data_IF_068168791954
#
_entry.id   IF_068168791954
#
_cell.length_a   1.000
_cell.length_b   1.000
_cell.length_c   1.000
_cell.angle_alpha   90.00
_cell.angle_beta   90.00
_cell.angle_gamma   90.00
#
_symmetry.space_group_name_H-M   'P 1'
#
loop_
_entity.id
_entity.type
_entity.pdbx_description
1 polymer ?
#
# COMPACT_ATOMS: atom_id res chain seq x y z
N UNK A 1 -9.45 -6.01 -37.59
CA UNK A 1 -8.67 -4.71 -36.88
C UNK A 1 -8.68 -5.01 -35.84
N UNK A 2 -7.98 -5.05 -35.19
CA UNK A 2 -7.56 -5.42 -33.48
C UNK A 2 -8.07 -4.35 -32.74
N UNK A 3 -9.39 -4.61 -32.32
CA UNK A 3 -9.73 -3.63 -31.05
C UNK A 3 -8.31 -3.64 -30.07
N UNK A 4 -7.78 -2.86 -29.81
CA UNK A 4 -6.86 -1.96 -28.99
C UNK A 4 -7.47 -1.82 -27.48
N UNK A 5 -8.11 -2.67 -26.90
CA UNK A 5 -8.83 -2.33 -25.67
C UNK A 5 -7.56 -1.05 -24.94
N UNK A 6 -8.36 -0.44 -24.76
CA UNK A 6 -7.71 0.92 -23.89
C UNK A 6 -6.66 0.30 -22.36
N UNK A 7 -5.32 0.77 -21.91
CA UNK A 7 -4.66 0.39 -20.86
C UNK A 7 -5.36 0.54 -19.84
N UNK A 8 -6.22 -1.04 -19.06
CA UNK A 8 -6.54 -1.10 -17.98
C UNK A 8 -5.88 -0.82 -16.87
N UNK A 9 -6.46 0.20 -16.15
CA UNK A 9 -5.55 0.71 -14.72
C UNK A 9 -5.07 -0.14 -14.05
N UNK A 10 -3.72 -0.31 -13.17
CA UNK A 10 -3.16 -1.21 -12.46
C UNK A 10 -4.24 -1.42 -11.67
N UNK A 11 -4.52 -2.71 -10.83
CA UNK A 11 -5.28 -3.11 -9.43
C UNK A 11 -3.89 -2.25 -8.31
N UNK A 12 -4.61 -1.97 -7.36
CA UNK A 12 -4.03 -1.43 -5.98
C UNK A 12 -2.98 -2.33 -5.50
N UNK A 13 -2.92 -3.75 -5.83
CA UNK A 13 -1.80 -4.39 -5.54
C UNK A 13 -1.08 -4.45 -6.74
N UNK A 14 -1.32 -4.41 -7.55
CA UNK A 14 -0.03 -4.38 -8.75
C UNK A 14 0.44 -2.90 -8.49
N UNK A 15 0.17 -1.71 -8.10
CA UNK A 15 0.64 -0.85 -8.22
C UNK A 15 1.73 -0.94 -6.62
N UNK A 16 1.48 -1.41 -5.52
CA UNK A 16 1.82 -1.63 -4.63
C UNK A 16 3.53 -2.62 -4.86
N UNK A 17 2.98 -3.73 -5.93
CA UNK A 17 4.29 -4.32 -6.39
C UNK A 17 5.04 -3.44 -7.23
N UNK A 18 4.73 -3.16 -8.22
CA UNK A 18 5.64 -1.92 -8.70
C UNK A 18 5.88 -1.13 -8.11
N UNK A 19 5.77 -0.68 -6.76
CA UNK A 19 6.66 0.60 -5.71
C UNK A 19 7.53 -0.17 -5.56
N UNK A 20 7.41 -1.54 -5.20
CA UNK A 20 8.42 -2.08 -4.03
C UNK A 20 9.55 -2.99 -5.46
N UNK A 21 9.20 -3.26 -6.90
CA UNK A 21 10.35 -3.94 -7.52
C UNK A 21 10.46 -3.13 -8.51
N UNK A 22 9.91 -2.46 -9.02
CA UNK A 22 10.09 -1.02 -9.84
C UNK A 22 10.93 0.14 -9.58
N UNK A 23 10.43 0.87 -8.23
CA UNK A 23 10.62 2.24 -7.63
C UNK A 23 11.76 2.11 -6.79
N UNK A 24 11.43 1.48 -5.54
CA UNK A 24 12.65 0.95 -4.80
C UNK A 24 13.68 0.57 -4.95
N UNK A 25 13.42 -0.60 -5.88
CA UNK A 25 14.81 -1.52 -6.20
C UNK A 25 15.53 -1.12 -7.12
N UNK A 26 14.62 -0.96 -8.60
CA UNK A 26 15.30 -0.84 -10.08
C UNK A 26 15.71 1.11 -10.09
N UNK A 27 14.81 1.86 -9.80
CA UNK A 27 14.50 3.13 -10.35
C UNK A 27 15.11 4.10 -8.74
N UNK A 28 15.38 3.57 -7.68
CA UNK A 28 15.69 4.18 -6.84
C UNK A 28 16.95 3.78 -5.47
N UNK A 29 16.85 2.58 -6.15
CA UNK A 29 18.42 1.95 -5.68
C UNK A 29 18.44 2.05 -4.44
N UNK A 30 17.42 1.89 -3.19
CA UNK A 30 17.47 1.89 -2.07
C UNK A 30 18.03 0.82 -1.21
N UNK A 31 18.54 0.81 -0.03
CA UNK A 31 19.43 -0.28 0.08
C UNK A 31 17.69 -1.82 0.48
N UNK A 32 18.50 -2.45 0.64
CA UNK A 32 17.44 -3.64 1.38
C UNK A 32 16.85 -3.75 3.06
N UNK A 33 17.66 -3.00 3.50
CA UNK A 33 17.39 -2.57 4.80
C UNK A 33 16.31 -1.40 4.64
N UNK A 34 16.45 -0.73 3.99
CA UNK A 34 15.05 0.27 3.78
C UNK A 34 13.86 0.00 2.71
N UNK A 35 14.30 -0.59 2.35
CA UNK A 35 13.01 -1.44 1.27
C UNK A 35 12.22 -2.34 2.14
N UNK A 36 12.99 -3.26 3.23
CA UNK A 36 12.35 -3.78 4.47
C UNK A 36 11.35 -3.30 5.05
N UNK A 37 12.21 -1.56 5.71
CA UNK A 37 11.45 -0.88 6.17
C UNK A 37 9.94 -0.60 6.03
N UNK A 38 10.14 0.04 4.30
CA UNK A 38 8.59 0.27 3.74
C UNK A 38 7.95 -0.64 3.72
N UNK A 39 8.42 -2.06 3.66
CA UNK A 39 7.84 -3.47 3.36
C UNK A 39 6.59 -3.16 4.71
N UNK A 40 7.50 -3.28 5.78
CA UNK A 40 6.92 -3.64 7.21
C UNK A 40 5.75 -2.29 7.69
N UNK A 41 6.82 -1.23 7.40
CA UNK A 41 5.15 -0.03 7.56
C UNK A 41 3.95 -0.20 6.57
N UNK A 42 3.68 -0.62 5.29
CA UNK A 42 2.83 -0.69 4.63
C UNK A 42 2.25 -2.02 4.58
N UNK A 43 3.37 -2.94 5.17
CA UNK A 43 1.77 -3.92 6.09
C UNK A 43 1.34 -3.93 7.54
N UNK A 44 1.57 -2.82 7.88
CA UNK A 44 1.03 -2.16 9.27
C UNK A 44 0.10 -2.09 8.74
N UNK A 45 -0.05 -1.13 7.64
CA UNK A 45 -1.27 0.05 7.23
C UNK A 45 -2.40 -0.95 6.35
N UNK A 46 -2.05 -1.84 5.52
CA UNK A 46 -2.76 -2.69 5.15
C UNK A 46 -3.34 -3.36 5.63
N UNK A 47 -3.11 -4.05 7.25
CA UNK A 47 -3.42 -4.73 8.09
C UNK A 47 -4.43 -4.12 8.99
N UNK A 48 -4.13 -2.69 9.32
CA UNK A 48 -4.94 -1.66 10.28
C UNK A 48 -6.16 -1.30 8.74
N UNK A 49 -5.99 -0.96 7.84
CA UNK A 49 -6.83 -0.49 6.57
C UNK A 49 -8.01 -1.90 6.34
N UNK A 50 -7.61 -3.14 6.47
CA UNK A 50 -8.17 -4.36 6.52
C UNK A 50 -8.71 -4.39 7.25
N UNK A 51 -8.95 -4.24 8.57
CA UNK A 51 -9.83 -4.29 9.76
C UNK A 51 -10.73 -2.93 10.27
N UNK A 52 -9.95 -1.66 10.08
CA UNK A 52 -11.04 -0.54 9.97
C UNK A 52 -11.93 -0.75 8.98
N UNK A 53 -11.94 -1.11 7.23
CA UNK A 53 -12.84 -0.71 6.58
C UNK A 53 -13.69 -2.73 6.10
N UNK A 54 -13.12 -3.62 7.18
CA UNK A 54 -13.87 -5.31 7.04
C UNK A 54 -13.96 -5.68 5.54
N UNK A 55 -12.68 -5.29 5.20
CA UNK A 55 -12.06 -5.70 3.40
C UNK A 55 -10.98 -6.52 3.93
N UNK A 56 -10.66 -7.93 3.14
CA UNK A 56 -9.69 -8.99 3.03
C UNK A 56 -8.18 -7.37 2.13
N UNK A 57 -7.20 -7.47 2.51
CA UNK A 57 -5.94 -6.49 2.37
C UNK A 57 -5.71 -7.02 0.42
N UNK A 58 -6.14 -7.91 -0.17
CA UNK A 58 -6.38 -8.41 -1.69
C UNK A 58 -7.84 -7.88 -2.39
N UNK A 59 -8.51 -7.55 -1.97
CA UNK A 59 -9.88 -6.75 -2.41
C UNK A 59 -9.50 -5.04 -1.98
N UNK A 60 -8.64 -4.85 -1.48
CA UNK A 60 -8.67 -2.80 -1.28
C UNK A 60 -7.94 -2.48 -2.38
N UNK A 61 -8.68 -1.46 -2.67
CA UNK A 61 -8.53 -0.19 -3.91
C UNK A 61 -7.89 1.12 -3.66
N UNK A 62 -6.90 1.47 -3.74
CA UNK A 62 -6.44 2.26 -4.25
C UNK A 62 -7.58 3.91 -3.53
N UNK A 63 -8.83 4.00 -4.03
CA UNK A 63 -9.56 4.36 -4.38
C UNK A 63 -10.50 4.41 -2.08
N UNK A 64 -10.03 3.15 -1.98
CA UNK A 64 -10.42 3.07 -0.46
C UNK A 64 -9.11 3.69 0.63
N UNK A 65 -8.46 4.25 -0.16
CA UNK A 65 -7.20 4.67 0.60
C UNK A 65 -7.23 6.44 0.97
N UNK A 66 -8.07 6.50 1.67
CA UNK A 66 -8.78 8.25 2.32
C UNK A 66 -7.77 8.97 3.07
N UNK A 67 -7.84 10.29 3.12
CA UNK A 67 -7.45 10.92 4.16
C UNK A 67 -8.04 10.39 5.36
N UNK A 68 -9.26 10.24 5.73
CA UNK A 68 -9.42 9.63 7.15
C UNK A 68 -8.82 8.94 7.36
N UNK A 69 -8.93 7.63 6.38
CA UNK A 69 -7.95 6.23 7.06
C UNK A 69 -6.67 6.37 7.39
N UNK A 70 -5.82 7.30 6.64
CA UNK A 70 -4.69 7.35 6.84
C UNK A 70 -4.53 8.50 8.33
N UNK A 71 -5.26 9.50 8.70
CA UNK A 71 -5.11 9.71 10.01
C UNK A 71 -5.56 8.88 11.16
N UNK A 72 -6.64 7.87 10.79
CA UNK A 72 -7.39 6.89 11.86
C UNK A 72 -6.19 6.15 11.97
N UNK A 73 -4.80 5.60 10.92
CA UNK A 73 -4.19 4.90 11.00
C UNK A 73 -2.93 5.72 11.94
N UNK A 74 -2.44 6.49 11.58
CA UNK A 74 -1.92 7.60 12.55
C UNK A 74 -2.09 7.63 13.94
N UNK A 75 -3.50 8.04 14.25
CA UNK A 75 -4.02 8.16 15.68
C UNK A 75 -3.51 6.68 16.16
N UNK A 76 -3.38 5.50 15.64
CA UNK A 76 -4.13 4.43 15.94
C UNK A 76 -2.02 3.87 16.17
N UNK A 77 -1.56 4.47 15.55
CA UNK A 77 0.29 4.19 15.90
C UNK A 77 0.37 5.40 17.19
N UNK A 78 0.11 5.80 17.44
CA UNK A 78 0.55 7.46 18.31
C UNK A 78 0.22 6.87 19.67
N UNK A 79 -1.46 5.52 19.85
CA UNK A 79 -2.01 4.90 21.14
C UNK A 79 -1.13 3.80 21.11
N UNK A 80 -0.95 3.15 20.09
CA UNK A 80 0.38 1.64 20.35
C UNK A 80 1.46 1.59 20.98
N UNK A 81 2.35 2.86 20.60
CA UNK A 81 3.32 3.44 20.81
C UNK A 81 3.34 3.79 22.29
N UNK A 82 2.70 3.97 22.81
CA UNK A 82 2.17 4.54 24.36
C UNK A 82 2.14 3.33 25.42
N UNK A 83 2.20 1.91 24.99
CA UNK A 83 2.04 0.81 25.88
C UNK A 83 3.29 0.43 25.74
#
# INVERSE_FOLDING_TARGET
MRNAAAPKSPSFAALVQTFFTEYLVAQRAVSPRTVACYRDALMLFLDFASRKLGKAPTTLRLTDIQPEIILAFLDHLEHERSS
#
